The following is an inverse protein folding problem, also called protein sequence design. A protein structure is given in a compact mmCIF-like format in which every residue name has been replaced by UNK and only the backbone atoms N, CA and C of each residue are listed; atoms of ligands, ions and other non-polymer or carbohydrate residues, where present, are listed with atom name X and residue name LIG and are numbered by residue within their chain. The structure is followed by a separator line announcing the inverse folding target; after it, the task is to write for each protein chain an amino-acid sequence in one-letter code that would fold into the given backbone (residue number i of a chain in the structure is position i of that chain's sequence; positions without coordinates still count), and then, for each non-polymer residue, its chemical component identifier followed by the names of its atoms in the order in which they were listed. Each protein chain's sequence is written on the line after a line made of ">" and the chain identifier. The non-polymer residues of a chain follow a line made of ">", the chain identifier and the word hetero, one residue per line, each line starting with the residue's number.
data_IF_664979774263
#
_entry.id   IF_664979774263
#
_cell.length_a   1.000
_cell.length_b   1.000
_cell.length_c   1.000
_cell.angle_alpha   90.00
_cell.angle_beta   90.00
_cell.angle_gamma   90.00
#
_symmetry.space_group_name_H-M   'P 1'
#
loop_
_entity.id
_entity.type
_entity.pdbx_description
1 polymer ?
#
# COMPACT_ATOMS: atom_id res chain seq x y z
N UNK A 1 13.33 -0.83 -19.12
CA UNK A 1 12.29 0.50 -19.02
C UNK A 1 11.25 0.41 -18.77
N UNK A 2 10.23 1.11 -17.01
CA UNK A 2 8.91 0.63 -16.62
C UNK A 2 8.65 1.41 -17.64
N UNK A 3 7.27 0.95 -18.46
CA UNK A 3 6.54 1.32 -19.34
C UNK A 3 5.29 2.06 -18.26
N UNK A 4 5.33 3.36 -18.78
CA UNK A 4 4.40 4.38 -17.88
C UNK A 4 3.44 5.23 -18.59
N UNK A 5 2.34 4.23 -19.00
CA UNK A 5 1.93 4.91 -20.65
C UNK A 5 0.66 5.82 -19.64
N UNK A 6 0.47 6.40 -18.69
CA UNK A 6 -0.40 7.35 -18.19
C UNK A 6 0.43 8.58 -18.03
N UNK A 7 1.99 9.02 -17.78
CA UNK A 7 2.73 10.05 -17.59
C UNK A 7 3.22 10.36 -19.35
N UNK A 8 2.82 11.98 -19.39
CA UNK A 8 3.35 13.46 -20.02
C UNK A 8 4.77 13.14 -19.65
N UNK A 9 5.31 12.41 -20.76
CA UNK A 9 6.84 13.29 -20.30
C UNK A 9 6.88 14.55 -20.71
N UNK A 10 6.55 15.42 -21.40
CA UNK A 10 6.68 16.57 -21.28
C UNK A 10 6.48 17.20 -20.12
N UNK A 11 5.73 17.06 -19.03
CA UNK A 11 5.29 17.39 -17.88
C UNK A 11 5.99 16.32 -16.96
N UNK A 12 6.39 15.63 -17.21
CA UNK A 12 7.43 14.63 -16.08
C UNK A 12 8.85 14.95 -16.24
N UNK A 13 8.89 15.71 -14.89
CA UNK A 13 10.81 16.47 -15.04
C UNK A 13 11.81 14.94 -14.46
N UNK A 14 12.51 14.36 -14.82
CA UNK A 14 13.41 13.64 -13.97
C UNK A 14 13.82 14.48 -12.29
N UNK A 15 13.40 13.41 -11.60
CA UNK A 15 13.82 13.48 -10.11
C UNK A 15 15.49 13.89 -10.18
N UNK A 16 15.54 14.71 -9.44
CA UNK A 16 17.61 15.26 -9.04
C UNK A 16 17.65 14.43 -8.15
N UNK A 17 18.14 12.85 -7.89
CA UNK A 17 17.84 12.39 -6.59
C UNK A 17 19.09 12.81 -5.96
N UNK A 18 19.89 13.70 -6.56
CA UNK A 18 21.10 14.12 -5.32
C UNK A 18 20.92 15.17 -4.77
N UNK A 19 19.67 15.33 -5.22
CA UNK A 19 19.30 16.80 -4.38
C UNK A 19 18.66 16.31 -3.55
N UNK A 20 17.66 15.21 -3.22
CA UNK A 20 16.53 14.80 -2.60
C UNK A 20 17.41 13.37 -1.28
N UNK A 21 18.61 13.09 -1.44
CA UNK A 21 19.14 12.43 -0.66
C UNK A 21 20.05 12.61 0.07
N UNK A 22 19.06 12.49 1.51
CA UNK A 22 20.21 13.13 2.77
C UNK A 22 21.79 12.49 2.69
N UNK A 23 22.94 13.17 3.08
CA UNK A 23 24.35 12.33 3.47
C UNK A 23 24.68 11.27 3.11
N UNK A 24 23.30 10.86 4.53
CA UNK A 24 23.79 9.26 4.69
C UNK A 24 23.06 8.36 3.63
N UNK A 25 23.13 8.03 2.68
CA UNK A 25 22.60 7.17 1.70
C UNK A 25 21.85 5.82 2.20
N UNK A 26 21.09 5.36 2.28
CA UNK A 26 20.41 4.13 2.47
C UNK A 26 21.44 2.90 1.51
N UNK A 27 21.79 1.65 1.71
CA UNK A 27 22.34 0.66 0.99
C UNK A 27 21.43 -0.44 -0.53
N UNK A 28 20.13 0.30 -0.06
CA UNK A 28 19.27 -0.65 -0.95
C UNK A 28 18.12 0.60 -1.47
N UNK A 29 17.70 0.14 -2.73
CA UNK A 29 16.15 0.71 -3.07
C UNK A 29 15.11 1.02 -2.21
N UNK A 30 14.29 1.81 -1.77
CA UNK A 30 13.02 1.99 -1.00
C UNK A 30 12.84 0.99 -1.06
N UNK A 31 11.72 0.18 -0.12
CA UNK A 31 10.51 -0.79 0.47
C UNK A 31 9.41 -0.46 -0.08
N UNK A 32 8.72 -0.75 -0.47
CA UNK A 32 7.19 -0.21 -1.03
C UNK A 32 6.31 -1.61 -0.66
N UNK A 33 5.44 -1.66 -0.11
CA UNK A 33 4.40 -2.87 -0.20
C UNK A 33 3.13 -2.32 -0.59
N UNK A 34 1.94 -2.49 -1.25
CA UNK A 34 0.80 -1.79 -2.14
C UNK A 34 -0.22 -3.21 -1.24
N UNK A 35 -1.18 -2.57 -0.73
CA UNK A 35 -2.30 -3.14 -0.59
C UNK A 35 -3.27 -2.67 -1.18
N UNK A 36 -4.42 -3.29 -1.81
CA UNK A 36 -5.57 -3.21 -2.27
C UNK A 36 -6.95 -3.68 -2.02
N UNK A 37 -7.83 -2.80 -1.70
CA UNK A 37 -9.29 -3.16 -1.14
C UNK A 37 -10.58 -3.95 -2.64
N UNK A 38 -9.73 -4.59 -3.15
CA UNK A 38 -11.36 -5.07 -4.28
C UNK A 38 -10.20 -6.60 -4.61
N UNK A 39 -11.10 -7.38 -4.74
CA UNK A 39 -11.25 -8.92 -5.33
C UNK A 39 -11.47 -9.12 -6.80
N UNK A 40 -12.45 -7.94 -7.34
CA UNK A 40 -12.51 -8.21 -8.81
C UNK A 40 -11.58 -8.24 -9.51
N UNK A 41 -11.70 -9.01 -10.89
CA UNK A 41 -10.90 -9.16 -11.79
C UNK A 41 -10.39 -7.87 -12.33
N UNK A 42 -11.71 -7.25 -12.87
CA UNK A 42 -11.08 -5.75 -12.84
C UNK A 42 -11.89 -4.39 -11.97
N UNK A 43 -10.66 -4.68 -11.40
CA UNK A 43 -10.59 -3.76 -10.47
C UNK A 43 -9.82 -2.31 -10.48
N UNK A 44 -10.55 -0.65 -10.55
CA UNK A 44 -10.11 0.18 -10.58
C UNK A 44 -9.11 0.54 -9.81
N UNK A 45 -9.19 0.41 -8.49
CA UNK A 45 -8.44 0.14 -7.17
C UNK A 45 -7.24 -0.03 -7.13
N UNK A 46 -6.95 -1.26 -7.83
CA UNK A 46 -6.01 -1.82 -8.30
C UNK A 46 -5.19 -1.79 -9.27
N UNK A 47 -6.22 -1.11 -10.46
CA UNK A 47 -5.41 -0.49 -11.73
C UNK A 47 -4.66 1.04 -11.14
N UNK A 48 -5.00 1.23 -10.30
CA UNK A 48 -4.72 3.05 -9.90
C UNK A 48 -3.77 2.21 -9.26
N UNK A 49 -3.41 1.36 -8.22
CA UNK A 49 -2.27 0.94 -7.37
C UNK A 49 -1.29 0.25 -8.57
N UNK A 50 -1.55 -0.45 -9.65
CA UNK A 50 -0.46 -1.02 -10.36
C UNK A 50 0.00 0.42 -11.10
N UNK A 51 -1.12 1.60 -11.26
CA UNK A 51 0.02 2.44 -11.90
C UNK A 51 0.88 3.26 -10.77
N UNK A 52 0.52 3.27 -9.37
CA UNK A 52 1.43 4.16 -8.72
C UNK A 52 2.85 2.73 -8.31
N UNK A 53 2.91 1.84 -8.68
CA UNK A 53 3.78 0.84 -8.54
C UNK A 53 4.91 1.37 -9.48
N UNK A 54 4.36 1.34 -11.24
CA UNK A 54 4.88 1.85 -11.98
C UNK A 54 5.71 3.50 -11.84
N UNK A 55 4.79 4.00 -11.47
CA UNK A 55 5.90 5.15 -10.50
C UNK A 55 6.96 5.22 -9.96
N UNK A 56 6.73 4.52 -8.42
CA UNK A 56 7.45 3.97 -7.64
C UNK A 56 9.28 3.71 -7.86
N UNK A 57 8.87 2.46 -9.07
CA UNK A 57 9.65 1.83 -9.86
C UNK A 57 10.23 2.81 -10.65
N UNK A 58 9.91 3.75 -11.01
CA UNK A 58 10.59 4.61 -11.92
C UNK A 58 11.31 5.35 -11.20
N UNK A 59 11.06 5.69 -9.82
CA UNK A 59 11.30 6.10 -9.17
C UNK A 59 12.82 5.56 -8.29
N UNK A 60 13.21 4.21 -9.12
CA UNK A 60 14.03 3.12 -7.84
C UNK A 60 13.65 2.54 -6.84
N UNK A 61 12.35 2.45 -6.62
CA UNK A 61 12.01 1.64 -5.65
C UNK A 61 11.54 0.29 -5.65
N UNK A 62 11.94 -0.51 -4.81
CA UNK A 62 11.19 -2.32 -4.70
C UNK A 62 10.10 -1.80 -4.58
N UNK A 63 8.92 -2.81 -5.24
CA UNK A 63 7.59 -2.80 -4.84
C UNK A 63 7.22 -4.25 -4.56
N UNK A 64 6.30 -4.24 -3.83
CA UNK A 64 5.44 -5.34 -3.83
C UNK A 64 3.92 -5.57 -3.41
N UNK A 65 3.42 -6.41 -4.14
CA UNK A 65 1.88 -6.60 -3.62
C UNK A 65 1.92 -7.38 -3.13
N UNK A 66 0.70 -6.99 -1.54
CA UNK A 66 0.21 -8.42 -1.12
C UNK A 66 -1.11 -8.32 -2.43
N UNK A 67 -1.21 -9.61 -2.26
CA UNK A 67 -2.81 -10.56 -2.90
C UNK A 67 -3.92 -10.92 -1.84
N UNK A 68 -5.05 -10.12 -1.52
CA UNK A 68 -5.64 -10.47 -0.12
C UNK A 68 -6.84 -11.49 -0.52
N UNK A 69 -6.55 -12.07 -1.92
CA UNK A 69 -7.33 -13.30 -1.79
C UNK A 69 -6.83 -14.43 -0.88
N UNK A 70 -7.72 -15.32 -0.76
CA UNK A 70 -7.89 -16.17 0.49
C UNK A 70 -7.06 -15.60 1.94
N UNK A 71 -7.06 -14.32 2.10
CA UNK A 71 -6.89 -13.72 3.99
C UNK A 71 -8.30 -13.98 4.44
N UNK A 72 -8.04 -14.63 5.28
CA UNK A 72 -9.39 -14.81 6.23
C UNK A 72 -9.65 -13.81 7.17
N UNK A 73 -10.75 -13.78 7.32
CA UNK A 73 -10.83 -12.94 8.69
C UNK A 73 -10.23 -12.59 10.65
N UNK A 74 -9.69 -11.84 11.06
CA UNK A 74 -9.08 -11.76 12.25
C UNK A 74 -9.23 -13.41 13.22
N UNK A 75 -11.13 -13.21 13.25
CA UNK A 75 -11.68 -14.10 14.08
C UNK A 75 -11.69 -15.19 13.65
N UNK A 76 -11.56 -15.68 12.44
CA UNK A 76 -11.71 -16.76 11.86
C UNK A 76 -10.77 -17.24 11.89
N UNK A 77 -9.74 -17.25 11.76
CA UNK A 77 -7.89 -17.97 11.76
C UNK A 77 -6.60 -17.50 12.56
N UNK A 78 -5.86 -18.45 12.80
CA UNK A 78 -4.67 -18.23 13.48
C UNK A 78 -4.03 -17.23 13.26
N UNK A 79 -2.92 -17.06 13.75
CA UNK A 79 -1.88 -15.88 13.56
C UNK A 79 -1.04 -16.54 12.77
N UNK A 80 -1.01 -17.87 12.83
CA UNK A 80 -0.02 -19.13 11.24
C UNK A 80 -0.61 -19.43 10.04
N UNK A 81 -1.85 -19.22 9.42
CA UNK A 81 -2.36 -19.28 8.77
C UNK A 81 -1.32 -18.07 7.47
N UNK A 82 -1.20 -19.37 6.43
CA UNK A 82 -0.04 -18.76 5.34
C UNK A 82 -0.47 -17.48 4.85
N UNK A 83 -1.02 -16.89 4.74
CA UNK A 83 -1.70 -15.51 3.85
C UNK A 83 -1.91 -14.83 4.88
N UNK A 84 -1.86 -14.71 6.36
CA UNK A 84 -1.50 -13.65 7.67
C UNK A 84 0.36 -14.02 7.90
N UNK A 85 0.94 -14.64 7.78
CA UNK A 85 2.10 -15.15 7.88
C UNK A 85 2.70 -13.96 6.07
N UNK A 86 2.12 -14.55 5.03
CA UNK A 86 2.65 -13.54 4.18
C UNK A 86 2.63 -11.75 4.17
N UNK A 87 1.33 -11.76 4.35
CA UNK A 87 1.22 -10.11 4.38
C UNK A 87 2.23 -9.68 5.68
N UNK A 88 2.25 -10.39 6.63
CA UNK A 88 3.11 -9.98 8.34
C UNK A 88 4.60 -9.96 7.33
N UNK A 89 5.28 -10.20 6.55
CA UNK A 89 6.22 -10.72 6.23
C UNK A 89 6.75 -9.57 5.22
N UNK A 90 5.63 -9.05 4.59
CA UNK A 90 5.77 -7.70 3.59
C UNK A 90 5.32 -6.86 3.91
N UNK A 91 5.19 -6.92 5.32
CA UNK A 91 4.67 -5.36 5.97
C UNK A 91 6.14 -5.28 6.80
N UNK A 92 6.43 -6.29 7.50
CA UNK A 92 8.25 -6.03 8.26
C UNK A 92 8.99 -5.86 7.03
N UNK A 93 9.39 -6.46 5.60
CA UNK A 93 10.14 -6.11 4.75
C UNK A 93 9.90 -4.69 4.47
N UNK A 94 8.60 -3.99 3.68
CA UNK A 94 8.50 -2.58 3.53
C UNK A 94 9.10 -1.67 4.56
N UNK A 95 9.03 -0.54 3.34
CA UNK A 95 9.66 0.90 4.13
C UNK A 95 8.18 1.83 4.60
N UNK A 96 7.69 1.57 3.29
CA UNK A 96 6.64 2.33 3.25
C UNK A 96 5.08 1.71 2.67
N UNK A 97 4.08 2.15 2.59
CA UNK A 97 2.81 1.49 2.27
C UNK A 97 2.19 2.38 1.42
N UNK A 98 1.56 1.47 0.49
CA UNK A 98 0.37 2.65 -0.52
C UNK A 98 -0.98 1.70 -0.29
N UNK A 99 -2.17 1.74 0.42
CA UNK A 99 -2.92 1.77 0.68
C UNK A 99 -4.36 2.61 -0.35
N UNK A 100 -4.26 1.49 -1.61
CA UNK A 100 -5.75 1.79 -2.09
C UNK A 100 -7.22 1.13 -1.96
N UNK A 101 -7.83 1.71 -1.91
CA UNK A 101 -9.30 1.03 -1.57
C UNK A 101 -10.46 2.08 -2.29
N UNK A 102 -11.64 1.14 -3.23
CA UNK A 102 -12.41 1.56 -3.38
C UNK A 102 -13.65 2.25 -2.40
N UNK A 103 -14.69 3.25 -2.57
CA UNK A 103 -15.69 3.02 -1.47
C UNK A 103 -16.47 2.55 -1.56
N UNK A 104 -17.64 1.74 -0.38
CA UNK A 104 -18.90 1.25 -0.57
C UNK A 104 -19.45 1.92 0.67
N UNK A 105 -20.69 2.41 0.01
CA UNK A 105 -21.75 2.86 1.91
C UNK A 105 -20.70 3.65 2.57
N UNK A 106 -20.21 4.35 1.81
CA UNK A 106 -19.46 5.54 2.48
C UNK A 106 -18.17 5.30 3.03
N UNK A 107 -17.44 4.12 3.26
CA UNK A 107 -16.19 3.22 3.84
C UNK A 107 -15.35 2.53 3.44
N UNK A 108 -14.19 2.52 3.58
CA UNK A 108 -13.24 1.57 3.04
C UNK A 108 -14.46 0.29 2.98
N UNK A 109 -13.34 -0.66 1.98
CA UNK A 109 -14.17 -1.97 1.65
C UNK A 109 -13.58 -3.08 2.84
N UNK A 110 -14.62 -3.92 3.29
CA UNK A 110 -14.09 -5.10 4.02
C UNK A 110 -12.47 -5.81 3.83
N UNK A 111 -12.46 -6.26 2.49
CA UNK A 111 -11.44 -6.61 1.78
C UNK A 111 -9.70 -5.68 2.64
N UNK A 112 -9.96 -3.98 2.46
CA UNK A 112 -9.16 -3.39 2.70
C UNK A 112 -8.90 -3.53 4.39
N UNK A 113 -9.74 -3.45 5.15
CA UNK A 113 -10.09 -3.43 6.61
C UNK A 113 -9.52 -4.57 7.02
N UNK A 114 -9.54 -5.94 5.95
CA UNK A 114 -9.28 -7.38 6.59
C UNK A 114 -7.74 -6.83 7.34
N UNK A 115 -7.05 -6.29 5.65
CA UNK A 115 -5.68 -6.41 5.69
C UNK A 115 -4.91 -5.70 6.97
N UNK A 116 -5.39 -4.53 6.81
CA UNK A 116 -5.10 -3.76 8.16
C UNK A 116 -5.53 -4.14 9.53
N UNK A 117 -6.33 -4.82 9.97
CA UNK A 117 -6.30 -6.10 10.85
C UNK A 117 -5.61 -7.15 10.85
N UNK A 118 -5.28 -7.42 10.14
CA UNK A 118 -4.25 -8.42 10.47
C UNK A 118 -2.06 -7.79 10.26
N UNK A 119 -2.56 -6.41 10.20
CA UNK A 119 -1.12 -5.91 10.80
C UNK A 119 -0.70 -6.07 12.49
N UNK A 120 0.13 -6.51 12.84
CA UNK A 120 0.22 -6.80 14.29
C UNK A 120 0.26 -5.08 14.52
N UNK A 121 -0.15 -5.11 16.18
CA UNK A 121 -0.10 -3.69 16.82
C UNK A 121 0.70 -3.73 17.94
N UNK A 122 1.44 -5.33 18.40
CA UNK A 122 2.33 -5.26 18.98
C UNK A 122 3.66 -5.79 18.48
N UNK A 123 4.25 -5.43 18.72
CA UNK A 123 5.81 -5.68 18.44
C UNK A 123 6.47 -7.11 18.00
N UNK A 124 6.77 -7.39 16.81
CA UNK A 124 7.78 -8.80 16.63
C UNK A 124 9.04 -8.44 16.68
N UNK A 125 10.07 -9.18 17.21
CA UNK A 125 11.18 -9.21 17.27
C UNK A 125 11.66 -7.79 17.62
N UNK A 126 10.72 -7.38 18.54
CA UNK A 126 11.04 -6.03 19.51
C UNK A 126 10.56 -4.89 18.85
N UNK A 127 10.26 -5.20 17.26
CA UNK A 127 9.57 -4.08 15.87
C UNK A 127 8.18 -3.73 16.00
N UNK A 128 7.74 -2.87 15.69
CA UNK A 128 6.22 -2.64 15.37
C UNK A 128 6.35 -2.78 13.94
N UNK A 129 5.76 -3.62 12.88
CA UNK A 129 5.46 -4.09 11.53
C UNK A 129 4.89 -2.32 10.90
N UNK A 130 4.41 -1.42 11.53
CA UNK A 130 3.97 -0.22 10.82
C UNK A 130 5.15 1.18 11.39
N UNK A 131 5.92 0.88 12.75
CA UNK A 131 6.60 1.99 13.50
C UNK A 131 7.90 2.43 11.99
N UNK A 132 7.38 3.94 11.87
CA UNK A 132 8.30 4.73 11.32
C UNK A 132 8.13 4.47 9.47
N UNK A 133 7.02 4.00 9.26
CA UNK A 133 7.04 4.00 7.69
C UNK A 133 6.13 4.94 7.33
N UNK A 134 6.24 5.35 6.12
CA UNK A 134 5.26 6.24 5.49
C UNK A 134 4.30 5.74 4.89
N UNK A 135 3.28 6.08 4.73
CA UNK A 135 1.91 5.56 4.23
C UNK A 135 1.66 6.73 3.14
N UNK A 136 1.08 6.31 1.74
CA UNK A 136 0.16 6.79 1.03
C UNK A 136 -0.90 6.26 0.70
N UNK A 137 -2.29 7.22 0.20
CA UNK A 137 -3.31 6.73 0.26
C UNK A 137 -4.30 7.01 -1.17
N UNK A 138 -4.94 6.13 -1.67
CA UNK A 138 -5.66 6.13 -3.02
C UNK A 138 -7.21 5.69 -2.51
N UNK A 139 -7.91 6.11 -3.33
CA UNK A 139 -9.29 6.00 -3.30
C UNK A 139 -10.15 6.11 -4.44
N UNK A 140 -10.90 4.88 -5.29
CA UNK A 140 -11.07 5.07 -6.32
C UNK A 140 -13.14 4.67 -6.33
N UNK A 141 -13.91 5.68 -6.77
CA UNK A 141 -15.19 5.43 -6.73
C UNK A 141 -15.97 6.61 -8.01
N UNK A 142 -16.98 5.91 -8.55
CA UNK A 142 -17.75 6.09 -9.23
C UNK A 142 -18.52 7.26 -9.04
N UNK A 143 -18.23 8.17 -7.47
CA UNK A 143 -19.37 9.50 -7.20
C UNK A 143 -18.15 11.00 -7.26
N UNK A 144 -18.90 11.91 -7.23
CA UNK A 144 -17.56 12.96 -6.95
C UNK A 144 -17.54 13.22 -5.63
N UNK A 145 -18.48 12.94 -4.91
CA UNK A 145 -18.32 13.40 -3.50
C UNK A 145 -17.97 12.24 -2.63
N UNK A 146 -17.34 11.23 -2.65
CA UNK A 146 -17.10 10.16 -1.86
C UNK A 146 -14.97 10.44 -1.32
N UNK A 147 -15.21 10.89 0.01
CA UNK A 147 -14.64 10.95 0.61
C UNK A 147 -13.80 10.29 2.04
N UNK A 148 -14.83 9.28 2.70
CA UNK A 148 -14.82 8.84 3.86
C UNK A 148 -13.96 7.59 3.40
N UNK A 149 -13.65 7.35 2.40
CA UNK A 149 -12.49 6.21 2.38
C UNK A 149 -11.15 5.90 2.61
N UNK A 150 -10.61 7.50 2.33
CA UNK A 150 -9.68 8.06 2.35
C UNK A 150 -9.64 8.61 3.84
N UNK A 151 -10.62 9.34 4.20
CA UNK A 151 -10.34 9.66 5.93
C UNK A 151 -10.33 8.62 6.79
N UNK A 152 -10.97 7.34 6.83
CA UNK A 152 -11.01 6.07 7.32
C UNK A 152 -9.69 5.81 7.25
N UNK A 153 -9.10 5.58 5.81
CA UNK A 153 -7.46 5.11 5.72
C UNK A 153 -6.46 6.21 6.40
N UNK A 154 -6.88 7.41 6.67
CA UNK A 154 -6.33 8.42 7.33
C UNK A 154 -6.02 8.00 9.07
N UNK A 155 -7.23 7.72 9.38
CA UNK A 155 -7.29 7.36 10.76
C UNK A 155 -6.68 6.50 10.81
N UNK A 156 -6.62 5.33 10.37
CA UNK A 156 -5.81 4.41 10.84
C UNK A 156 -4.41 4.28 10.68
N UNK A 157 -4.18 4.92 9.58
CA UNK A 157 -2.88 5.21 9.28
C UNK A 157 -1.72 6.09 10.42
N UNK A 158 -2.76 6.84 10.96
CA UNK A 158 -2.26 7.40 12.37
C UNK A 158 -1.83 6.44 13.37
N UNK A 159 -2.51 5.55 13.90
CA UNK A 159 -2.14 4.44 14.72
C UNK A 159 -0.92 3.39 14.58
#
# INVERSE_FOLDING_TARGET
>A
MTDTPALSSMHFRAIDLEALVPSKRKTHAPRILILYGSLRERSFSRLAAEEAARILERFGAEVKFFNPSGLPLVDDAADTHPKVQELRALALWSEGMVWSSPERHGAMTGVMKTQVDWLPLAPIGGVRPTQGKTLAIMQVCGGSQSFNAVNQMRILGRW
#
